data_IF_157328455068
#
_entry.id   IF_157328455068
#
_cell.length_a   1.000
_cell.length_b   1.000
_cell.length_c   1.000
_cell.angle_alpha   90.00
_cell.angle_beta   90.00
_cell.angle_gamma   90.00
#
_symmetry.space_group_name_H-M   'P 1'
#
loop_
_entity.id
_entity.type
_entity.pdbx_description
1 polymer ?
#
# COMPACT_ATOMS: atom_id res chain seq x y z
N UNK A 1 -40.32 33.24 -5.05
CA UNK A 1 -38.80 33.23 -5.40
C UNK A 1 -39.05 31.60 -5.72
N UNK A 2 -39.05 31.01 -6.34
CA UNK A 2 -39.07 29.29 -7.32
C UNK A 2 -37.50 28.39 -6.34
N UNK A 3 -37.44 27.88 -5.41
CA UNK A 3 -36.43 27.00 -5.07
C UNK A 3 -36.35 26.09 -6.16
N UNK A 4 -35.53 25.97 -6.88
CA UNK A 4 -35.02 25.53 -7.51
C UNK A 4 -34.58 24.03 -7.10
N UNK A 5 -35.41 22.96 -6.97
CA UNK A 5 -34.91 21.53 -7.06
C UNK A 5 -33.50 20.85 -7.30
N UNK A 6 -32.67 21.32 -7.43
CA UNK A 6 -31.45 20.92 -8.20
C UNK A 6 -31.15 19.23 -8.20
N UNK A 7 -31.49 18.43 -8.78
CA UNK A 7 -31.66 16.85 -9.60
C UNK A 7 -29.90 16.32 -8.73
N UNK A 8 -30.27 16.03 -7.74
CA UNK A 8 -29.08 15.11 -7.20
C UNK A 8 -29.09 13.89 -8.54
N UNK A 9 -28.16 14.18 -9.18
CA UNK A 9 -27.42 13.11 -10.39
C UNK A 9 -26.91 12.01 -9.14
N UNK A 10 -28.14 11.18 -9.51
CA UNK A 10 -28.17 9.17 -8.75
C UNK A 10 -27.17 8.55 -9.72
N UNK A 11 -25.80 8.23 -8.75
CA UNK A 11 -25.30 7.41 -9.68
C UNK A 11 -26.02 5.59 -10.42
N UNK A 12 -26.25 6.22 -12.01
CA UNK A 12 -27.54 5.06 -12.76
C UNK A 12 -26.37 4.18 -12.93
N UNK A 13 -27.54 2.98 -12.78
CA UNK A 13 -27.27 1.26 -13.03
C UNK A 13 -26.01 1.30 -14.53
N UNK A 14 -26.31 2.12 -15.35
CA UNK A 14 -25.40 1.40 -16.43
C UNK A 14 -23.87 1.69 -16.17
N UNK A 15 -23.98 2.91 -14.92
CA UNK A 15 -22.57 3.67 -14.26
C UNK A 15 -21.85 2.68 -13.70
N UNK A 16 -23.13 1.96 -12.90
CA UNK A 16 -22.23 0.02 -12.15
C UNK A 16 -21.86 -0.56 -12.68
N UNK A 17 -22.76 -0.77 -13.95
CA UNK A 17 -22.25 -1.92 -15.02
C UNK A 17 -20.80 -2.03 -15.59
N UNK A 18 -20.30 -0.35 -15.83
CA UNK A 18 -18.87 -0.90 -16.40
C UNK A 18 -17.71 -0.26 -15.85
N UNK A 19 -17.92 -0.85 -14.52
CA UNK A 19 -16.77 -1.48 -13.41
C UNK A 19 -16.36 -2.62 -13.49
N UNK A 20 -15.22 -2.56 -13.51
CA UNK A 20 -14.20 -4.21 -14.08
C UNK A 20 -14.42 -4.82 -12.34
N UNK A 21 -14.69 -5.90 -12.94
CA UNK A 21 -13.96 -7.42 -11.87
C UNK A 21 -12.25 -6.90 -11.52
N UNK A 22 -11.92 -6.12 -11.45
CA UNK A 22 -10.68 -6.26 -10.65
C UNK A 22 -10.07 -5.43 -9.46
N UNK A 23 -8.95 -5.72 -8.97
CA UNK A 23 -8.64 -4.86 -8.11
C UNK A 23 -8.76 -3.38 -7.88
N UNK A 24 -8.65 -2.52 -6.67
CA UNK A 24 -8.60 -1.35 -7.46
C UNK A 24 -9.03 -0.33 -6.46
N UNK A 25 -9.30 0.75 -6.70
CA UNK A 25 -9.62 1.79 -5.68
C UNK A 25 -10.77 2.92 -6.17
N UNK A 26 -11.84 2.99 -5.41
CA UNK A 26 -13.28 3.82 -5.88
C UNK A 26 -13.12 5.12 -4.79
N UNK A 27 -13.47 5.86 -5.83
CA UNK A 27 -13.72 7.48 -5.15
C UNK A 27 -14.82 7.48 -5.07
N UNK A 28 -16.04 8.17 -4.20
CA UNK A 28 -16.68 8.67 -3.86
C UNK A 28 -17.03 10.12 -4.36
N UNK A 29 -17.55 10.51 -5.26
CA UNK A 29 -17.66 12.36 -5.28
C UNK A 29 -19.33 12.73 -4.93
N UNK A 30 -19.65 13.74 -4.48
CA UNK A 30 -21.06 14.49 -4.14
C UNK A 30 -20.97 15.23 -5.38
N UNK A 31 -22.19 15.91 -5.04
CA UNK A 31 -22.84 17.06 -6.47
C UNK A 31 -21.81 18.49 -6.60
N UNK A 32 -20.70 18.28 -5.72
CA UNK A 32 -20.42 19.53 -6.28
C UNK A 32 -19.18 19.12 -7.15
N UNK A 33 -18.73 17.42 -6.85
CA UNK A 33 -17.28 17.14 -7.47
C UNK A 33 -16.20 17.29 -6.77
N UNK A 34 -16.50 16.82 -5.26
CA UNK A 34 -15.83 16.95 -3.96
C UNK A 34 -15.64 15.24 -3.74
N UNK A 35 -14.35 14.69 -3.65
CA UNK A 35 -14.04 13.68 -2.91
C UNK A 35 -14.74 13.54 -1.81
N UNK A 36 -15.40 12.34 -1.51
CA UNK A 36 -16.23 12.12 0.12
C UNK A 36 -15.57 11.19 0.95
N UNK A 37 -15.48 10.03 -0.29
CA UNK A 37 -15.06 8.80 0.38
C UNK A 37 -13.78 8.14 -0.91
N UNK A 38 -12.94 7.50 0.04
CA UNK A 38 -11.97 6.39 -1.16
C UNK A 38 -12.24 5.04 -0.34
N UNK A 39 -11.84 4.25 -1.15
CA UNK A 39 -12.04 2.51 -0.59
C UNK A 39 -11.50 1.92 -1.51
N UNK A 40 -10.75 0.74 -1.12
CA UNK A 40 -10.16 -0.03 -1.96
C UNK A 40 -11.20 -1.37 -1.77
N UNK A 41 -10.70 -2.40 -2.90
CA UNK A 41 -11.35 -3.68 -3.40
C UNK A 41 -10.66 -4.27 -4.04
N UNK A 42 -10.75 -5.81 -3.97
CA UNK A 42 -10.23 -6.61 -4.51
C UNK A 42 -11.46 -7.04 -5.76
N UNK A 43 -12.51 -6.57 -5.70
CA UNK A 43 -13.66 -6.52 -6.99
C UNK A 43 -14.32 -5.32 -6.88
N UNK A 44 -13.79 -4.64 -7.78
CA UNK A 44 -14.26 -3.12 -7.52
C UNK A 44 -15.82 -2.97 -7.97
N UNK A 45 -15.88 -4.12 -9.10
CA UNK A 45 -17.69 -4.07 -9.26
C UNK A 45 -18.28 -4.81 -8.41
N UNK A 46 -17.97 -5.77 -7.57
CA UNK A 46 -18.65 -5.91 -6.37
C UNK A 46 -18.89 -5.41 -5.31
N UNK A 47 -17.64 -4.53 -5.00
CA UNK A 47 -17.50 -3.60 -3.81
C UNK A 47 -18.63 -2.50 -3.93
N UNK A 48 -18.82 -2.05 -4.70
CA UNK A 48 -19.25 -0.08 -5.23
C UNK A 48 -20.28 -0.91 -5.46
N UNK A 49 -20.85 -2.04 -5.95
CA UNK A 49 -22.59 -2.17 -6.27
C UNK A 49 -23.56 -2.42 -4.25
N UNK A 50 -22.25 -3.40 -3.83
CA UNK A 50 -22.95 -3.71 -2.57
C UNK A 50 -23.15 -2.48 -1.56
N UNK A 51 -22.90 -1.29 -2.14
CA UNK A 51 -23.57 -0.03 -1.80
C UNK A 51 -24.95 0.29 -2.11
N UNK A 52 -25.45 -0.23 -3.03
CA UNK A 52 -26.77 0.16 -3.75
C UNK A 52 -27.53 -0.75 -3.65
N UNK A 53 -26.91 -1.98 -3.32
CA UNK A 53 -28.01 -3.23 -3.61
C UNK A 53 -28.91 -3.31 -1.86
N UNK A 54 -27.89 -3.06 -1.13
CA UNK A 54 -29.09 -3.41 -0.01
C UNK A 54 -30.03 -2.21 0.25
N UNK A 55 -30.94 -2.55 -0.36
CA UNK A 55 -31.88 -1.59 0.63
C UNK A 55 -32.49 -1.79 2.02
N UNK A 56 -31.86 -1.25 2.95
CA UNK A 56 -31.80 -0.85 4.34
C UNK A 56 -30.75 -1.62 4.97
N UNK A 57 -29.95 -2.26 4.55
CA UNK A 57 -29.51 -3.37 5.90
C UNK A 57 -27.84 -2.97 5.88
N UNK A 58 -27.53 -1.73 5.74
CA UNK A 58 -26.23 -0.95 5.74
C UNK A 58 -26.00 -0.98 7.63
N UNK A 59 -25.66 -1.47 8.22
CA UNK A 59 -25.95 -1.67 9.66
C UNK A 59 -25.37 -0.56 10.54
N UNK A 60 -24.62 0.32 9.76
CA UNK A 60 -23.88 2.10 9.97
C UNK A 60 -24.29 3.41 9.53
N UNK A 61 -25.09 3.76 10.80
CA UNK A 61 -25.52 4.62 10.02
C UNK A 61 -24.72 5.93 9.09
N UNK A 62 -23.66 5.80 9.13
CA UNK A 62 -22.50 6.31 8.50
C UNK A 62 -22.28 6.35 7.14
N UNK A 63 -22.88 4.97 6.89
CA UNK A 63 -22.56 4.39 5.38
C UNK A 63 -23.72 4.79 4.87
N UNK A 64 -25.15 4.94 5.58
CA UNK A 64 -25.76 5.63 5.22
C UNK A 64 -26.55 6.62 5.11
N UNK A 65 -25.92 7.55 5.72
CA UNK A 65 -25.65 9.18 5.22
C UNK A 65 -24.65 9.54 4.08
N UNK A 66 -23.53 8.33 3.83
CA UNK A 66 -22.54 8.33 2.66
C UNK A 66 -22.86 8.00 1.68
N UNK A 67 -24.00 7.06 1.07
CA UNK A 67 -24.87 6.77 0.19
C UNK A 67 -25.70 7.70 -0.22
N UNK A 68 -26.13 8.63 0.71
CA UNK A 68 -26.99 10.04 0.17
C UNK A 68 -26.33 10.74 -0.31
N UNK A 69 -25.37 10.93 -0.35
CA UNK A 69 -24.79 12.29 -0.95
C UNK A 69 -23.57 11.45 -2.16
N UNK A 70 -23.69 10.39 -2.45
CA UNK A 70 -22.86 10.16 -4.10
C UNK A 70 -23.96 10.57 -5.17
N UNK A 71 -22.82 11.38 -5.49
CA UNK A 71 -23.61 11.58 -7.05
C UNK A 71 -22.58 11.17 -8.32
N UNK A 72 -21.70 10.52 -8.07
CA UNK A 72 -20.30 10.08 -8.72
C UNK A 72 -19.58 9.50 -8.31
N UNK A 73 -19.29 8.31 -8.97
CA UNK A 73 -18.10 7.36 -8.80
C UNK A 73 -16.84 7.13 -9.69
N UNK A 74 -15.42 7.60 -9.64
CA UNK A 74 -14.65 7.35 -10.28
C UNK A 74 -14.25 5.72 -9.49
N UNK A 75 -12.92 5.31 -10.28
CA UNK A 75 -12.34 4.53 -10.02
C UNK A 75 -10.70 4.02 -10.42
N UNK A 76 -9.50 3.48 -9.93
CA UNK A 76 -8.53 3.28 -10.36
C UNK A 76 -8.24 1.80 -10.73
N UNK A 77 -7.87 1.21 -11.35
CA UNK A 77 -7.32 -0.28 -11.65
C UNK A 77 -6.38 -0.44 -11.21
N UNK A 78 -5.76 -1.26 -10.59
CA UNK A 78 -4.16 -1.84 -9.44
C UNK A 78 -4.50 -3.18 -9.89
N UNK A 79 -2.92 -3.67 -10.45
CA UNK A 79 -2.58 -4.56 -10.73
C UNK A 79 -2.69 -5.81 -9.34
N UNK A 80 -2.84 -5.48 -8.15
CA UNK A 80 -3.11 -6.21 -7.13
C UNK A 80 -3.67 -5.69 -6.12
N UNK A 81 -4.10 -6.32 -5.20
CA UNK A 81 -4.60 -5.84 -3.52
C UNK A 81 -3.40 -5.34 -2.67
N UNK A 82 -2.38 -5.25 -2.81
CA UNK A 82 -1.12 -4.56 -2.16
C UNK A 82 -0.88 -2.98 -2.69
N UNK A 83 -0.92 -3.09 -3.80
CA UNK A 83 -0.82 -1.88 -4.69
C UNK A 83 -2.26 -1.12 -4.44
N UNK A 84 -3.61 -1.38 -4.69
CA UNK A 84 -5.07 -0.99 -3.96
C UNK A 84 -4.63 -0.04 -2.57
N UNK A 85 -4.01 -1.14 -1.48
CA UNK A 85 -3.52 -0.71 -0.58
C UNK A 85 -3.07 0.54 -0.72
N UNK A 86 -1.90 0.64 -0.86
CA UNK A 86 -1.19 1.80 -0.90
C UNK A 86 -1.61 3.22 -1.55
N UNK A 87 -2.24 2.82 -2.83
CA UNK A 87 -3.19 3.94 -3.21
C UNK A 87 -3.80 4.63 -2.25
N UNK A 88 -5.42 3.73 -1.90
CA UNK A 88 -5.94 4.29 -0.93
C UNK A 88 -5.38 5.19 0.20
N UNK A 89 -4.30 4.49 0.82
CA UNK A 89 -3.40 5.22 1.93
C UNK A 89 -2.73 6.89 1.23
N UNK A 90 -2.60 6.44 0.16
CA UNK A 90 -1.74 8.03 -0.42
C UNK A 90 -3.29 8.74 -0.79
N UNK A 91 -3.99 8.76 -1.64
CA UNK A 91 -5.65 9.25 -2.22
C UNK A 91 -5.72 9.76 -0.61
N UNK A 92 -6.12 9.47 0.57
CA UNK A 92 -6.85 9.43 1.81
C UNK A 92 -6.08 10.53 2.25
N UNK A 93 -4.57 10.48 1.97
CA UNK A 93 -3.77 11.82 2.77
C UNK A 93 -3.82 12.46 1.97
N UNK A 94 -3.60 12.62 0.69
CA UNK A 94 -3.87 13.60 -0.03
C UNK A 94 -5.41 14.44 0.05
N UNK A 95 -6.31 13.77 -0.66
CA UNK A 95 -7.52 14.23 -0.38
C UNK A 95 -8.57 14.35 0.95
N UNK A 96 -8.08 13.74 1.65
CA UNK A 96 -8.39 13.76 3.09
C UNK A 96 -10.01 13.68 3.11
N UNK A 97 -10.71 12.87 2.57
CA UNK A 97 -12.14 12.65 2.14
C UNK A 97 -13.15 12.84 3.46
N UNK A 98 -14.01 13.44 3.53
CA UNK A 98 -14.93 13.71 4.71
C UNK A 98 -15.14 12.61 5.27
N UNK A 99 -15.88 11.48 4.66
CA UNK A 99 -16.28 9.96 5.20
C UNK A 99 -15.00 8.91 5.72
N UNK A 100 -13.93 9.15 5.02
CA UNK A 100 -13.03 8.33 5.73
C UNK A 100 -11.79 9.20 6.97
N UNK A 101 -12.19 10.14 6.95
CA UNK A 101 -12.01 10.92 8.42
C UNK A 101 -12.79 10.56 9.57
N UNK A 102 -12.29 9.67 9.96
CA UNK A 102 -12.54 9.52 11.58
C UNK A 102 -11.32 8.27 11.85
N UNK A 103 -9.90 8.35 11.15
CA UNK A 103 -9.51 7.66 12.12
C UNK A 103 -8.44 9.16 13.15
N UNK A 104 -9.53 9.30 14.03
CA UNK A 104 -9.47 9.71 15.27
C UNK A 104 -8.71 9.78 16.26
N UNK A 105 -8.68 8.04 16.63
CA UNK A 105 -7.85 7.59 17.57
C UNK A 105 -6.54 7.06 16.15
N UNK A 106 -5.34 7.63 15.94
CA UNK A 106 -4.27 7.63 15.53
C UNK A 106 -3.96 6.22 16.19
N UNK A 107 -3.90 6.03 17.48
CA UNK A 107 -3.28 4.97 17.87
C UNK A 107 -3.58 3.55 17.95
N UNK A 108 -4.43 3.35 17.30
CA UNK A 108 -5.27 2.15 16.81
C UNK A 108 -4.93 1.49 15.64
N UNK A 109 -4.60 2.24 14.53
CA UNK A 109 -4.17 1.98 13.05
C UNK A 109 -2.44 1.29 13.43
N UNK A 110 -2.59 0.49 12.51
CA UNK A 110 -1.12 -0.28 11.93
C UNK A 110 -0.59 0.81 10.89
N UNK A 111 0.80 0.69 11.50
CA UNK A 111 1.74 1.26 10.08
C UNK A 111 2.75 0.56 9.97
N UNK A 112 3.44 1.05 8.48
CA UNK A 112 4.51 0.25 8.26
C UNK A 112 5.95 0.90 8.98
N UNK A 113 6.72 0.35 9.57
CA UNK A 113 7.67 1.60 10.15
C UNK A 113 8.91 1.29 9.27
N UNK A 114 10.01 1.92 8.29
CA UNK A 114 11.27 0.98 8.27
C UNK A 114 12.14 2.09 9.07
N UNK A 115 12.86 1.27 9.55
CA UNK A 115 13.69 1.97 10.82
C UNK A 115 15.05 2.39 10.88
N UNK A 116 15.39 3.31 10.13
CA UNK A 116 16.52 3.95 9.11
C UNK A 116 17.41 4.51 10.41
N UNK A 117 17.03 4.51 11.84
CA UNK A 117 18.01 4.99 12.34
C UNK A 117 18.60 3.45 12.74
N UNK A 118 18.77 2.48 11.58
CA UNK A 118 19.33 1.47 12.28
C UNK A 118 20.53 1.41 10.71
N UNK A 119 21.52 0.63 11.37
CA UNK A 119 23.01 0.54 10.24
C UNK A 119 22.50 -0.28 8.75
N UNK A 120 21.12 -1.32 9.24
CA UNK A 120 20.51 -2.50 8.39
C UNK A 120 19.07 -1.78 8.65
N UNK A 121 18.43 -0.94 8.16
CA UNK A 121 16.71 -1.04 8.47
C UNK A 121 16.07 -2.17 8.12
N UNK A 122 14.73 -2.00 9.02
CA UNK A 122 13.99 -3.29 8.97
C UNK A 122 12.81 -2.75 8.77
N UNK A 123 11.89 -3.81 8.13
CA UNK A 123 10.34 -3.40 7.70
C UNK A 123 9.64 -3.69 9.15
N UNK A 124 8.57 -2.86 9.50
CA UNK A 124 7.83 -3.45 11.13
C UNK A 124 7.08 -2.95 11.16
N UNK A 125 5.83 -3.59 11.49
CA UNK A 125 4.74 -3.46 11.81
C UNK A 125 4.59 -2.43 13.11
N UNK A 126 3.99 -1.72 13.52
CA UNK A 126 3.61 -0.91 14.72
C UNK A 126 2.35 0.00 15.10
N UNK A 127 2.28 0.15 15.75
CA UNK A 127 0.65 1.07 16.12
C UNK A 127 0.87 2.41 16.55
N UNK A 128 2.27 2.42 17.23
CA UNK A 128 2.78 3.82 17.75
C UNK A 128 3.46 4.65 16.46
N UNK A 129 3.17 5.92 16.07
CA UNK A 129 3.55 6.93 15.94
C UNK A 129 4.82 7.32 16.88
N UNK A 130 6.55 7.36 16.19
CA UNK A 130 7.44 7.07 16.05
C UNK A 130 8.23 8.19 15.72
N UNK A 131 9.07 9.31 16.02
CA UNK A 131 9.88 10.40 15.44
C UNK A 131 11.04 9.48 14.82
N UNK A 132 11.36 8.48 15.05
CA UNK A 132 12.60 7.73 14.57
C UNK A 132 12.15 7.22 13.45
N UNK A 133 13.26 6.75 12.25
CA UNK A 133 12.65 6.32 10.97
C UNK A 133 11.61 6.69 10.07
N UNK A 134 10.66 6.30 8.97
CA UNK A 134 10.38 6.47 8.04
C UNK A 134 8.85 5.52 8.29
N UNK A 135 7.96 6.69 8.13
CA UNK A 135 6.69 5.83 8.94
C UNK A 135 5.80 5.67 7.70
N UNK A 136 4.84 4.79 7.09
CA UNK A 136 3.79 4.71 6.41
C UNK A 136 2.11 4.09 6.79
N UNK A 137 1.75 4.50 6.50
CA UNK A 137 0.08 4.89 6.76
C UNK A 137 -0.78 6.05 7.73
N UNK A 138 -1.63 5.88 7.69
CA UNK A 138 -2.09 4.67 8.84
C UNK A 138 -2.77 3.93 7.97
N UNK A 139 -2.86 2.89 7.64
CA UNK A 139 -3.70 1.67 7.19
C UNK A 139 -4.77 1.29 7.98
N UNK A 140 -6.05 1.43 7.57
CA UNK A 140 -7.24 1.18 7.69
C UNK A 140 -7.48 -0.58 7.87
N UNK A 141 -6.71 -1.50 7.27
CA UNK A 141 -6.94 -2.85 7.29
C UNK A 141 -5.79 -3.23 7.78
N UNK A 142 -5.36 -4.05 8.82
CA UNK A 142 -4.45 -4.68 9.66
C UNK A 142 -3.99 -5.90 8.39
N UNK A 143 -4.99 -6.54 8.07
CA UNK A 143 -4.66 -8.24 7.19
C UNK A 143 -3.72 -7.40 6.23
N UNK A 144 -4.84 -6.31 5.49
CA UNK A 144 -3.60 -5.46 4.11
C UNK A 144 -1.92 -5.58 4.51
N UNK A 145 -1.97 -4.67 6.01
CA UNK A 145 -0.44 -4.36 6.49
C UNK A 145 0.09 -5.69 6.39
N UNK A 146 -0.34 -6.95 6.36
CA UNK A 146 0.31 -8.12 7.09
C UNK A 146 0.67 -8.82 5.63
N UNK A 147 -0.54 -8.53 4.99
CA UNK A 147 -0.15 -9.07 3.13
C UNK A 147 0.87 -8.60 2.64
N UNK A 148 1.45 -6.99 2.75
CA UNK A 148 1.74 -6.07 1.89
C UNK A 148 3.46 -6.66 2.70
N UNK A 149 3.80 -6.80 3.97
CA UNK A 149 4.60 -6.92 4.40
C UNK A 149 5.17 -8.50 3.93
N UNK A 150 4.35 -9.73 3.84
CA UNK A 150 4.56 -10.66 3.56
C UNK A 150 5.05 -10.60 1.98
N UNK A 151 4.28 -9.71 1.37
CA UNK A 151 5.25 -9.66 -0.07
C UNK A 151 6.32 -8.84 -0.33
N UNK A 152 6.74 -7.85 0.68
CA UNK A 152 8.02 -7.24 1.09
C UNK A 152 9.04 -8.38 1.26
N UNK A 153 9.07 -8.94 2.01
CA UNK A 153 10.11 -10.51 2.79
C UNK A 153 10.11 -11.00 1.86
N UNK A 154 8.82 -11.09 0.83
CA UNK A 154 9.07 -12.52 -0.46
C UNK A 154 10.01 -11.90 -1.28
N UNK A 155 9.86 -10.77 -1.96
CA UNK A 155 10.66 -9.46 -3.08
C UNK A 155 11.68 -8.94 -2.76
N UNK A 156 11.97 -8.78 -1.57
CA UNK A 156 13.01 -7.87 -1.32
C UNK A 156 13.89 -8.54 0.02
N UNK A 157 14.90 -9.06 -0.39
CA UNK A 157 15.63 -9.50 1.00
C UNK A 157 16.10 -8.91 2.10
N UNK A 158 15.34 -8.31 2.41
CA UNK A 158 15.47 -7.43 3.51
C UNK A 158 15.70 -8.41 5.13
N UNK A 159 16.57 -7.99 6.14
CA UNK A 159 16.51 -8.49 7.53
C UNK A 159 14.89 -8.21 8.40
N UNK A 160 15.36 -9.63 8.90
CA UNK A 160 13.67 -9.56 10.04
C UNK A 160 14.29 -9.54 11.23
N UNK A 161 15.40 -10.09 11.82
CA UNK A 161 15.95 -10.55 12.97
C UNK A 161 16.56 -9.04 13.82
N UNK A 162 16.44 -9.06 15.05
CA UNK A 162 16.23 -8.09 15.69
C UNK A 162 17.64 -7.81 16.39
N UNK A 163 18.85 -8.61 15.94
CA UNK A 163 20.09 -8.52 15.84
C UNK A 163 20.91 -6.81 15.72
N UNK A 164 21.39 -6.53 16.98
CA UNK A 164 21.91 -5.22 16.48
C UNK A 164 23.39 -5.62 15.59
N UNK A 165 23.38 -4.71 14.89
CA UNK A 165 24.65 -5.08 13.62
C UNK A 165 25.61 -3.68 13.75
N UNK A 166 25.29 -2.74 14.38
CA UNK A 166 26.13 -1.62 14.95
C UNK A 166 27.87 -2.21 15.05
N UNK A 167 27.68 -3.01 16.46
CA UNK A 167 28.99 -3.93 16.66
C UNK A 167 29.39 -4.82 15.21
N UNK A 168 30.71 -4.92 15.01
CA UNK A 168 30.98 -6.30 13.84
C UNK A 168 30.70 -7.45 14.58
N UNK A 169 30.02 -8.58 14.34
CA UNK A 169 30.19 -9.71 15.00
C UNK A 169 29.69 -10.61 14.33
N UNK A 170 30.77 -11.51 14.26
CA UNK A 170 30.74 -13.05 13.02
C UNK A 170 29.34 -13.73 13.59
N UNK A 171 28.17 -13.34 13.25
CA UNK A 171 27.23 -14.18 13.06
C UNK A 171 27.40 -15.15 11.78
N UNK A 172 26.83 -16.36 11.54
CA UNK A 172 26.82 -17.36 10.58
C UNK A 172 25.30 -16.98 10.25
N UNK A 173 25.23 -17.00 8.70
CA UNK A 173 24.12 -16.66 8.22
C UNK A 173 22.89 -17.95 8.39
N UNK A 174 21.75 -17.29 8.58
CA UNK A 174 20.58 -17.95 9.08
C UNK A 174 19.58 -18.18 7.99
N UNK A 175 18.91 -19.25 8.42
CA UNK A 175 18.22 -20.32 6.86
C UNK A 175 17.36 -19.15 6.04
N UNK A 176 16.91 -17.93 6.25
CA UNK A 176 16.67 -16.80 5.48
C UNK A 176 17.79 -15.96 4.75
N UNK A 177 18.77 -16.47 4.63
CA UNK A 177 20.01 -16.84 4.05
C UNK A 177 19.98 -17.59 2.47
N UNK A 178 20.06 -18.75 2.88
CA UNK A 178 19.65 -19.62 2.01
C UNK A 178 18.69 -19.61 1.29
N UNK A 179 17.53 -19.37 1.82
CA UNK A 179 16.36 -19.48 0.79
C UNK A 179 15.86 -17.91 -0.06
N UNK A 180 17.55 -17.25 0.30
CA UNK A 180 17.39 -15.89 -0.41
C UNK A 180 16.27 -15.01 -0.32
N UNK A 181 15.81 -14.92 1.44
CA UNK A 181 14.78 -13.93 2.03
C UNK A 181 15.82 -12.58 2.74
N UNK A 182 17.34 -13.18 3.07
CA UNK A 182 17.90 -12.14 3.45
C UNK A 182 19.28 -11.69 2.65
N UNK A 183 19.90 -11.15 2.60
CA UNK A 183 21.81 -11.09 2.00
C UNK A 183 22.06 -10.73 3.18
N UNK A 184 21.67 -11.43 4.90
CA UNK A 184 22.92 -11.62 5.57
C UNK A 184 24.25 -10.72 5.92
N UNK A 185 23.75 -9.51 6.57
CA UNK A 185 24.28 -8.08 6.62
C UNK A 185 25.12 -8.40 7.96
N UNK A 186 24.62 -9.75 8.54
CA UNK A 186 25.35 -9.87 9.84
C UNK A 186 26.29 -10.40 9.87
N UNK A 187 26.28 -11.14 8.83
CA UNK A 187 27.59 -12.36 8.37
C UNK A 187 28.75 -11.50 7.40
N UNK A 188 28.93 -10.02 7.06
CA UNK A 188 28.93 -9.22 6.18
C UNK A 188 28.95 -9.64 4.60
N UNK A 189 27.81 -10.65 4.75
CA UNK A 189 27.62 -10.85 2.72
C UNK A 189 27.32 -9.61 2.19
N UNK A 190 26.46 -8.90 2.69
CA UNK A 190 25.90 -7.76 2.20
C UNK A 190 26.67 -6.66 2.62
N UNK A 191 26.69 -5.57 1.51
CA UNK A 191 27.82 -4.25 2.01
C UNK A 191 26.50 -3.60 2.91
N UNK A 192 26.96 -2.22 3.35
CA UNK A 192 25.57 -1.50 4.11
C UNK A 192 24.89 -0.56 2.87
N UNK A 193 25.90 -0.16 1.66
CA UNK A 193 25.06 0.48 0.78
C UNK A 193 24.32 -0.41 -0.41
N UNK A 194 25.16 -1.46 -0.89
CA UNK A 194 23.88 -2.73 -1.07
C UNK A 194 22.30 -2.58 -0.16
N UNK A 195 22.56 -2.43 0.83
CA UNK A 195 21.63 -3.18 1.94
C UNK A 195 20.94 -1.44 1.60
N UNK A 196 21.46 -0.55 1.94
CA UNK A 196 20.34 0.84 1.78
C UNK A 196 19.90 0.99 0.36
N UNK A 197 20.33 0.84 -0.59
CA UNK A 197 19.72 0.77 -1.91
C UNK A 197 17.94 -0.24 -2.06
N UNK A 198 18.28 -0.81 -1.42
CA UNK A 198 17.22 -2.25 -1.46
C UNK A 198 16.21 -1.51 -0.07
N UNK A 199 16.28 -0.85 0.60
CA UNK A 199 15.94 -0.26 1.38
C UNK A 199 15.08 0.83 0.76
N UNK A 200 15.73 1.86 0.06
CA UNK A 200 15.42 2.95 -1.06
C UNK A 200 14.31 2.40 -1.70
N UNK A 201 14.32 1.37 -2.53
CA UNK A 201 13.51 0.53 -3.04
C UNK A 201 11.94 0.20 -2.68
N UNK A 202 12.28 -0.20 -1.37
CA UNK A 202 10.82 -0.44 -1.03
C UNK A 202 10.22 0.57 -0.10
N UNK A 203 11.01 1.57 0.36
CA UNK A 203 10.28 3.28 0.22
C UNK A 203 9.85 3.77 -0.61
N UNK A 204 10.43 3.70 -1.99
CA UNK A 204 9.44 4.01 -2.59
C UNK A 204 8.49 2.98 -3.57
N UNK A 205 8.39 1.93 -3.15
CA UNK A 205 7.02 1.14 -3.22
C UNK A 205 6.44 1.73 -2.18
N UNK A 206 6.27 1.51 -0.67
CA UNK A 206 5.62 2.02 0.08
C UNK A 206 5.35 3.72 -0.37
N UNK A 207 5.71 4.49 -1.08
CA UNK A 207 4.85 5.54 -1.22
C UNK A 207 4.16 6.15 -3.00
N UNK A 208 4.08 4.36 -3.42
CA UNK A 208 3.73 4.17 -4.21
C UNK A 208 4.08 4.95 -5.78
N UNK A 209 5.20 5.18 -5.80
CA UNK A 209 6.29 5.58 -6.70
C UNK A 209 7.10 4.81 -7.77
N UNK A 210 5.96 3.89 -8.09
CA UNK A 210 6.44 2.87 -9.17
C UNK A 210 6.93 3.87 -10.54
N UNK A 211 6.86 4.67 -11.11
CA UNK A 211 7.16 5.19 -11.61
C UNK A 211 8.88 5.66 -12.01
N UNK A 212 9.31 5.74 -10.70
CA UNK A 212 10.98 5.61 -10.12
C UNK A 212 11.57 4.28 -10.25
N UNK A 213 10.81 3.14 -9.29
CA UNK A 213 10.94 2.16 -8.76
C UNK A 213 10.90 1.35 -9.90
N UNK A 214 10.07 0.75 -11.28
CA UNK A 214 10.14 -0.35 -12.18
C UNK A 214 11.20 0.11 -13.21
N UNK A 215 11.49 1.90 -13.77
CA UNK A 215 12.69 1.57 -14.57
C UNK A 215 14.08 1.62 -13.90
N UNK A 216 14.16 1.47 -12.23
CA UNK A 216 15.63 1.44 -11.70
C UNK A 216 15.64 -0.06 -11.45
N UNK A 217 15.14 -1.36 -11.53
CA UNK A 217 14.51 -2.75 -11.30
C UNK A 217 15.08 -3.10 -12.50
N UNK A 218 13.94 -2.76 -13.38
CA UNK A 218 14.46 -3.01 -14.88
C UNK A 218 16.10 -2.91 -15.19
N UNK A 219 16.53 -1.68 -14.96
CA UNK A 219 17.90 -0.88 -15.30
C UNK A 219 18.68 -2.17 -14.74
N UNK A 220 18.54 -2.36 -13.63
CA UNK A 220 19.48 -3.54 -12.45
C UNK A 220 19.39 -5.00 -13.10
N UNK A 221 18.58 -5.20 -13.47
CA UNK A 221 17.81 -6.80 -13.80
C UNK A 221 18.79 -6.47 -15.48
N UNK A 222 18.88 -5.94 -16.36
CA UNK A 222 19.54 -5.81 -17.53
C UNK A 222 20.86 -5.78 -17.31
N UNK A 223 21.60 -4.96 -16.37
CA UNK A 223 22.76 -5.25 -16.18
C UNK A 223 23.27 -6.63 -15.50
N UNK A 224 22.37 -7.07 -14.63
CA UNK A 224 22.68 -8.38 -13.62
C UNK A 224 22.58 -9.59 -15.38
N UNK A 225 21.82 -9.71 -16.15
CA UNK A 225 21.72 -9.93 -17.38
C UNK A 225 23.45 -9.98 -18.42
N UNK A 226 23.85 -8.92 -18.64
CA UNK A 226 25.07 -8.38 -19.18
C UNK A 226 26.09 -9.23 -18.67
N UNK A 227 25.85 -8.80 -16.95
CA UNK A 227 27.36 -9.53 -16.41
C UNK A 227 26.77 -11.53 -16.17
N UNK A 228 25.77 -12.00 -17.23
CA UNK A 228 26.15 -12.98 -16.53
C UNK A 228 25.30 -13.55 -15.54
N UNK A 229 24.65 -12.71 -14.17
CA UNK A 229 23.97 -13.25 -13.07
C UNK A 229 22.35 -13.34 -13.43
N UNK A 230 22.33 -14.47 -14.08
CA UNK A 230 20.86 -14.94 -14.62
C UNK A 230 20.15 -15.08 -13.20
N UNK A 231 20.33 -15.79 -11.96
CA UNK A 231 19.95 -15.82 -11.07
C UNK A 231 19.36 -14.61 -10.55
N UNK A 232 20.17 -13.81 -9.97
CA UNK A 232 19.95 -12.17 -9.88
C UNK A 232 18.88 -11.39 -10.96
N UNK A 233 18.96 -11.55 -12.02
CA UNK A 233 18.69 -11.27 -13.33
C UNK A 233 16.92 -11.48 -12.62
N UNK A 234 16.82 -12.93 -13.17
CA UNK A 234 15.66 -13.87 -12.48
C UNK A 234 15.00 -13.02 -11.06
N UNK A 235 15.52 -13.25 -10.37
CA UNK A 235 14.89 -12.49 -8.79
C UNK A 235 14.49 -10.85 -8.82
N UNK A 236 15.36 -9.94 -10.14
CA UNK A 236 14.86 -8.50 -9.89
C UNK A 236 13.51 -8.76 -11.00
N UNK A 237 13.44 -9.27 -12.04
CA UNK A 237 12.71 -9.75 -12.70
C UNK A 237 10.86 -10.08 -12.09
N UNK A 238 11.06 -10.55 -11.09
CA UNK A 238 9.69 -11.60 -10.18
C UNK A 238 9.70 -10.43 -8.91
N UNK A 239 10.53 -9.09 -8.68
CA UNK A 239 10.17 -7.96 -8.18
C UNK A 239 9.11 -6.81 -8.59
#
# INVERSE_FOLDING_TARGET
VERRCSSVAMVTPEKLDVIPDKPGVYLMKNAAGDIIYVGKAISLKNRVRSYFQSKGKHDSPKVRLLVKQIADIDYIVTSNEVEALILESTLIKEQKPRYNVRLKDDKNYPYIKVTTDEAFPRVIVTRRLEEDGRMFGPFADAGAVRMTLSFLRKHFPLRTCSLNLSERRDYRPCLLYHIGRCGAPCAGLQSAEEYNKLVEEVCLFLEGRHDRLIPEIERQMKEAAANLQFERAARLRDQ
#
